data_IF_009295077911
#
_entry.id   IF_009295077911
#
_cell.length_a   1.000
_cell.length_b   1.000
_cell.length_c   1.000
_cell.angle_alpha   90.00
_cell.angle_beta   90.00
_cell.angle_gamma   90.00
#
_symmetry.space_group_name_H-M   'P 1'
#
loop_
_entity.id
_entity.type
_entity.pdbx_description
1 polymer ?
#
# COMPACT_ATOMS: atom_id res chain seq x y z
N UNK A 1 -19.33 11.97 8.77
CA UNK A 1 -18.15 12.59 9.12
C UNK A 1 -17.07 12.46 8.25
N UNK A 2 -16.81 13.17 7.01
CA UNK A 2 -15.49 12.22 6.73
C UNK A 2 -14.17 13.18 7.17
N UNK A 3 -13.27 12.21 7.43
CA UNK A 3 -12.12 12.92 8.28
C UNK A 3 -10.53 12.93 6.65
N UNK A 4 -10.79 14.17 6.43
CA UNK A 4 -9.96 14.20 5.34
C UNK A 4 -8.32 14.02 5.92
N UNK A 5 -7.51 13.34 5.19
CA UNK A 5 -6.45 12.61 5.65
C UNK A 5 -5.45 13.95 4.69
N UNK A 6 -4.96 14.69 5.00
CA UNK A 6 -3.88 15.58 3.93
C UNK A 6 -2.53 14.73 4.26
N UNK A 7 -1.95 14.03 3.11
CA UNK A 7 -0.96 13.56 2.48
C UNK A 7 0.07 15.13 2.62
N UNK A 8 0.40 15.37 3.27
CA UNK A 8 1.49 16.41 2.55
C UNK A 8 2.76 15.91 2.83
N UNK A 9 3.60 15.72 1.35
CA UNK A 9 4.75 15.35 1.21
C UNK A 9 5.82 16.16 1.96
N UNK A 10 6.29 15.27 2.84
CA UNK A 10 8.08 15.94 3.24
C UNK A 10 8.60 16.57 2.46
N UNK A 11 8.84 16.83 1.14
CA UNK A 11 9.82 17.33 0.04
C UNK A 11 9.39 18.66 0.30
N UNK A 12 7.73 18.78 0.44
CA UNK A 12 6.97 20.16 0.39
C UNK A 12 7.21 21.17 1.58
N UNK A 13 7.27 20.15 2.97
CA UNK A 13 6.95 20.88 4.32
C UNK A 13 8.58 20.97 4.59
N UNK A 14 9.76 20.29 4.09
CA UNK A 14 10.82 20.97 4.53
C UNK A 14 11.44 22.03 4.19
N UNK A 15 11.20 22.77 2.72
CA UNK A 15 11.43 23.88 2.09
C UNK A 15 10.52 24.81 2.41
N UNK A 16 8.90 24.93 3.22
CA UNK A 16 8.00 25.65 4.02
C UNK A 16 8.59 25.86 5.09
N UNK A 17 9.04 24.98 5.98
CA UNK A 17 9.36 25.30 7.51
C UNK A 17 10.85 26.38 7.41
N UNK A 18 12.00 25.78 6.46
CA UNK A 18 13.11 26.87 6.43
C UNK A 18 12.65 28.44 6.29
N UNK A 19 11.82 28.16 5.05
CA UNK A 19 11.43 29.72 4.63
C UNK A 19 10.75 29.90 5.69
N UNK A 20 9.86 29.38 6.59
CA UNK A 20 9.11 30.37 7.52
C UNK A 20 10.54 30.94 8.47
N UNK A 21 11.32 29.85 8.69
CA UNK A 21 12.29 29.93 10.00
C UNK A 21 12.88 31.11 9.37
N UNK A 22 13.58 31.56 8.53
CA UNK A 22 14.13 32.31 7.85
C UNK A 22 13.65 33.75 8.33
N UNK A 23 12.14 34.03 7.25
CA UNK A 23 11.47 35.02 7.55
C UNK A 23 11.31 35.38 8.87
N UNK A 24 11.02 34.88 10.08
CA UNK A 24 11.07 34.81 11.16
C UNK A 24 12.01 35.52 11.55
N UNK A 25 13.55 35.01 11.26
CA UNK A 25 14.76 35.23 11.76
C UNK A 25 14.86 36.90 11.19
N UNK A 26 14.56 37.20 9.87
CA UNK A 26 14.93 38.69 9.26
C UNK A 26 13.92 39.90 10.56
N UNK A 27 12.48 39.31 10.51
CA UNK A 27 11.58 39.88 11.07
C UNK A 27 12.41 40.35 12.46
N UNK A 28 12.75 39.93 13.07
CA UNK A 28 13.08 39.81 14.62
C UNK A 28 14.56 40.72 14.62
N UNK A 29 15.32 40.26 13.50
CA UNK A 29 16.59 41.39 13.48
C UNK A 29 16.11 42.88 13.04
N UNK A 30 15.53 42.73 12.52
CA UNK A 30 14.51 44.23 12.23
C UNK A 30 14.19 44.77 12.90
N UNK A 31 12.92 44.56 13.46
CA UNK A 31 12.37 44.50 15.02
C UNK A 31 13.82 44.69 15.97
N UNK A 32 14.62 44.48 16.43
CA UNK A 32 15.56 44.20 17.64
C UNK A 32 16.13 46.19 16.44
N UNK A 33 16.41 46.22 15.35
CA UNK A 33 17.40 47.24 15.25
C UNK A 33 16.56 48.44 15.15
N UNK A 34 15.36 48.28 14.63
CA UNK A 34 14.42 49.59 15.32
C UNK A 34 14.06 49.87 16.70
N UNK A 35 13.87 49.00 17.22
CA UNK A 35 13.61 48.87 18.98
C UNK A 35 15.16 49.90 19.38
N UNK A 36 16.27 48.97 18.94
CA UNK A 36 17.43 50.18 19.36
C UNK A 36 17.57 51.76 18.92
N UNK A 37 16.84 52.07 17.45
CA UNK A 37 16.96 53.31 17.37
C UNK A 37 15.71 54.22 17.51
N UNK A 38 14.65 53.34 18.74
CA UNK A 38 13.67 54.21 19.51
C UNK A 38 14.13 54.91 20.46
N UNK A 39 14.74 53.20 21.10
CA UNK A 39 15.62 54.01 22.34
C UNK A 39 16.84 54.92 22.26
N UNK A 40 16.96 55.38 21.39
CA UNK A 40 18.07 56.56 21.18
C UNK A 40 19.72 56.49 21.83
N UNK A 41 19.69 54.65 22.34
CA UNK A 41 21.40 54.51 22.43
C UNK A 41 22.14 54.59 21.27
N UNK A 42 23.36 55.32 21.49
CA UNK A 42 24.23 55.38 20.28
C UNK A 42 24.65 54.22 19.64
N UNK A 43 23.85 53.48 18.62
CA UNK A 43 24.40 51.97 18.19
C UNK A 43 25.72 52.57 16.88
N UNK A 44 26.67 51.91 17.21
CA UNK A 44 27.99 52.32 16.07
C UNK A 44 27.53 51.86 15.11
N UNK A 45 28.13 52.58 13.48
CA UNK A 45 27.91 52.26 12.76
C UNK A 45 28.23 51.00 12.27
N UNK A 46 29.15 50.40 12.65
CA UNK A 46 28.90 48.58 12.60
C UNK A 46 27.88 47.69 13.03
N UNK A 47 27.13 48.15 13.67
CA UNK A 47 25.99 47.22 13.65
C UNK A 47 25.15 47.40 13.20
N UNK A 48 24.69 48.67 12.46
CA UNK A 48 23.53 48.41 11.34
C UNK A 48 24.62 48.31 10.03
N UNK A 49 25.71 48.11 9.76
CA UNK A 49 26.32 47.44 8.50
C UNK A 49 26.11 45.66 8.71
N UNK A 50 26.70 45.85 9.81
CA UNK A 50 26.80 43.94 10.28
C UNK A 50 25.29 43.48 9.79
N UNK A 51 24.43 43.86 10.63
CA UNK A 51 22.58 43.46 10.50
C UNK A 51 22.04 43.23 9.01
N UNK A 52 23.10 43.90 8.02
CA UNK A 52 22.85 44.44 6.31
C UNK A 52 23.45 42.40 5.82
N UNK A 53 24.67 42.82 6.46
CA UNK A 53 25.43 41.56 5.97
C UNK A 53 24.71 40.50 6.71
N UNK A 54 25.06 40.09 7.45
CA UNK A 54 24.02 38.95 8.12
C UNK A 54 22.76 38.10 7.39
N UNK A 55 21.98 39.48 7.50
CA UNK A 55 21.08 39.01 6.81
C UNK A 55 20.79 38.48 5.11
N UNK A 56 21.82 39.30 4.11
CA UNK A 56 22.59 38.86 2.55
C UNK A 56 22.96 37.48 3.01
N UNK A 57 23.72 37.46 3.62
CA UNK A 57 24.77 35.98 4.02
C UNK A 57 23.45 35.08 4.18
N UNK A 58 22.60 34.96 5.39
CA UNK A 58 21.36 34.19 5.53
C UNK A 58 20.56 33.66 3.96
N UNK A 59 20.27 34.82 3.26
CA UNK A 59 19.25 34.62 2.12
C UNK A 59 20.35 33.91 0.83
N UNK A 60 21.23 34.41 1.00
CA UNK A 60 22.56 33.72 -0.05
C UNK A 60 22.36 32.03 -0.23
N UNK A 61 22.78 31.72 1.50
CA UNK A 61 23.12 30.54 2.21
C UNK A 61 21.60 29.67 1.92
N UNK A 62 20.22 30.97 2.19
CA UNK A 62 19.16 29.72 2.08
C UNK A 62 18.72 29.62 0.59
N UNK A 63 19.53 30.06 -0.38
CA UNK A 63 19.13 30.23 -1.81
C UNK A 63 20.00 28.71 -2.62
N UNK A 64 21.37 29.22 -2.12
CA UNK A 64 22.20 27.96 -2.34
C UNK A 64 21.53 26.84 -1.78
N UNK A 65 21.09 26.34 -0.75
CA UNK A 65 20.80 25.30 0.00
C UNK A 65 19.63 24.92 -1.26
N UNK A 66 18.69 25.72 -1.24
CA UNK A 66 17.73 25.50 -2.32
C UNK A 66 18.10 25.00 -3.86
N UNK A 67 18.97 25.55 -4.25
CA UNK A 67 19.57 25.11 -5.54
C UNK A 67 20.67 23.92 -5.25
N UNK A 68 21.00 23.50 -3.93
CA UNK A 68 21.84 22.23 -4.13
C UNK A 68 21.12 21.43 -3.92
N UNK A 69 20.12 20.95 -3.31
CA UNK A 69 19.26 20.42 -3.02
C UNK A 69 18.56 19.81 -4.24
N UNK A 70 18.20 20.66 -4.94
CA UNK A 70 17.06 20.60 -6.42
C UNK A 70 17.84 19.79 -7.22
N UNK A 71 18.91 20.15 -7.46
CA UNK A 71 19.99 19.74 -8.90
C UNK A 71 20.04 18.28 -8.64
N UNK A 72 20.49 16.97 -7.90
CA UNK A 72 20.92 15.75 -7.45
C UNK A 72 19.21 15.19 -7.43
N UNK A 73 18.68 15.70 -6.87
CA UNK A 73 17.06 15.02 -6.75
C UNK A 73 16.74 14.70 -8.29
N UNK A 74 16.57 16.02 -8.72
CA UNK A 74 16.24 16.36 -10.34
C UNK A 74 17.33 14.92 -11.57
N UNK A 75 17.99 14.96 -11.00
CA UNK A 75 19.22 14.08 -11.95
C UNK A 75 18.74 12.54 -11.27
N UNK A 76 19.21 11.97 -10.45
CA UNK A 76 18.27 10.67 -9.14
C UNK A 76 16.89 10.44 -9.87
N UNK A 77 15.79 11.28 -9.79
CA UNK A 77 14.90 10.53 -10.30
C UNK A 77 14.80 10.11 -12.09
N UNK A 78 15.76 11.02 -12.50
CA UNK A 78 15.95 11.17 -14.61
C UNK A 78 16.61 9.73 -14.53
N UNK A 79 17.47 9.40 -13.76
CA UNK A 79 18.27 8.25 -13.51
C UNK A 79 17.40 6.88 -13.31
N UNK A 80 16.91 7.07 -12.52
CA UNK A 80 15.70 6.08 -11.62
C UNK A 80 14.91 5.83 -13.00
N UNK A 81 13.87 6.98 -13.82
CA UNK A 81 12.95 6.51 -14.98
C UNK A 81 13.61 5.93 -15.69
N UNK A 82 15.03 5.84 -16.12
CA UNK A 82 15.44 4.62 -17.20
C UNK A 82 16.17 3.32 -17.04
N UNK A 83 15.62 2.55 -15.67
CA UNK A 83 15.71 1.65 -14.97
C UNK A 83 15.03 0.40 -15.61
N UNK A 84 15.73 -0.68 -16.36
CA UNK A 84 14.80 -1.79 -17.36
C UNK A 84 14.10 -2.71 -16.10
N UNK A 85 12.87 -1.97 -15.12
CA UNK A 85 12.78 -2.80 -14.66
C UNK A 85 10.99 -2.65 -14.17
N UNK A 86 10.20 -1.90 -15.14
CA UNK A 86 8.68 -1.49 -15.40
C UNK A 86 8.67 -1.46 -16.82
N UNK A 87 7.45 -2.55 -17.36
CA UNK A 87 7.15 -2.27 -18.55
C UNK A 87 6.72 -0.76 -19.18
N UNK A 88 7.17 -0.42 -19.85
CA UNK A 88 7.29 0.99 -20.83
C UNK A 88 5.46 1.05 -21.23
N UNK A 89 4.64 0.43 -21.28
CA UNK A 89 3.38 0.07 -22.05
C UNK A 89 2.35 0.95 -21.89
N UNK A 90 2.30 1.83 -20.73
CA UNK A 90 1.28 2.43 -20.42
C UNK A 90 1.20 3.90 -20.03
N UNK A 91 2.57 4.17 -19.97
CA UNK A 91 2.91 5.90 -19.71
C UNK A 91 2.49 7.04 -20.43
N UNK A 92 2.09 6.99 -21.77
CA UNK A 92 1.94 7.51 -22.47
C UNK A 92 0.56 8.07 -23.06
N UNK A 93 -0.54 7.35 -22.57
CA UNK A 93 -1.50 7.45 -23.17
C UNK A 93 -2.85 8.22 -22.21
N UNK A 94 -2.75 8.69 -20.47
CA UNK A 94 -3.03 8.86 -19.53
C UNK A 94 -2.94 10.08 -19.17
N UNK A 95 -2.66 10.99 -19.85
CA UNK A 95 -2.28 12.26 -18.74
C UNK A 95 -3.50 13.21 -18.78
N UNK A 96 -4.54 12.70 -18.37
CA UNK A 96 -5.66 13.00 -18.18
C UNK A 96 -6.78 12.94 -17.50
N UNK A 97 -6.37 11.90 -16.38
CA UNK A 97 -7.61 12.20 -15.42
C UNK A 97 -6.60 12.15 -13.25
N UNK A 98 -6.43 13.47 -12.77
CA UNK A 98 -6.14 13.68 -11.45
C UNK A 98 -7.40 13.24 -10.85
N UNK A 99 -7.84 12.07 -10.57
CA UNK A 99 -8.65 11.48 -9.58
C UNK A 99 -8.54 9.75 -8.86
N UNK A 100 -7.59 9.25 -9.79
CA UNK A 100 -7.71 7.36 -9.44
C UNK A 100 -6.63 6.51 -9.29
N UNK A 101 -5.81 7.71 -8.28
CA UNK A 101 -4.84 6.53 -7.73
C UNK A 101 -5.50 5.66 -6.36
N UNK A 102 -6.28 5.57 -6.01
CA UNK A 102 -7.12 5.21 -5.33
C UNK A 102 -7.51 3.82 -5.27
N UNK A 103 -8.85 4.20 -7.23
CA UNK A 103 -9.35 3.29 -7.25
C UNK A 103 -7.94 2.26 -8.00
N UNK A 104 -6.90 2.50 -8.81
CA UNK A 104 -5.77 2.00 -9.32
C UNK A 104 -5.06 0.88 -8.25
N UNK A 105 -5.10 1.80 -7.11
CA UNK A 105 -4.15 1.05 -5.82
C UNK A 105 -5.23 -0.20 -5.32
N UNK A 106 -6.55 0.51 -5.28
CA UNK A 106 -7.47 -1.09 -4.82
C UNK A 106 -7.59 -1.83 -6.69
N UNK A 107 -7.40 -1.62 -7.74
CA UNK A 107 -7.74 -2.88 -9.02
C UNK A 107 -5.65 -3.45 -8.54
N UNK A 108 -5.14 -3.00 -8.73
CA UNK A 108 -4.03 -3.91 -8.00
C UNK A 108 -3.82 -4.47 -7.43
N UNK A 109 -4.31 -4.71 -5.89
CA UNK A 109 -4.83 -5.01 -4.58
C UNK A 109 -5.37 -6.31 -4.91
N UNK A 110 -6.49 -6.24 -5.65
CA UNK A 110 -7.67 -6.71 -5.97
C UNK A 110 -6.65 -7.91 -7.08
N UNK A 111 -5.94 -7.86 -7.97
CA UNK A 111 -5.34 -8.30 -8.94
C UNK A 111 -4.12 -9.22 -8.08
N UNK A 112 -3.52 -9.07 -7.27
CA UNK A 112 -2.07 -9.65 -5.94
C UNK A 112 -3.13 -10.79 -5.73
N UNK A 113 -4.14 -9.86 -4.86
CA UNK A 113 -5.04 -11.06 -4.23
C UNK A 113 -5.14 -11.75 -4.93
N UNK A 114 -5.92 -11.79 -5.96
CA UNK A 114 -6.62 -12.95 -6.80
C UNK A 114 -5.55 -13.83 -7.51
N UNK A 115 -4.56 -13.51 -7.52
CA UNK A 115 -3.28 -13.97 -7.83
C UNK A 115 -2.40 -15.44 -6.97
N UNK A 116 -2.41 -14.51 -5.35
CA UNK A 116 -2.11 -15.30 -4.21
C UNK A 116 -3.41 -16.12 -4.30
N UNK A 117 -4.61 -15.77 -3.80
CA UNK A 117 -5.32 -16.76 -3.88
C UNK A 117 -5.79 -18.15 -4.85
N UNK A 118 -5.18 -17.74 -6.13
CA UNK A 118 -5.06 -19.04 -6.95
C UNK A 118 -3.86 -19.56 -6.58
N UNK A 119 -2.92 -19.57 -6.32
CA UNK A 119 -1.89 -20.58 -6.05
C UNK A 119 -2.24 -21.19 -4.72
N UNK A 120 -2.38 -20.23 -3.59
CA UNK A 120 -2.44 -21.29 -2.41
C UNK A 120 -3.93 -22.05 -2.48
N UNK A 121 -4.75 -21.92 -3.44
CA UNK A 121 -5.86 -23.07 -3.41
C UNK A 121 -5.33 -24.62 -4.31
N UNK A 122 -4.29 -24.04 -5.27
CA UNK A 122 -3.28 -25.19 -5.81
C UNK A 122 -2.45 -25.74 -5.20
N UNK A 123 -2.54 -25.17 -4.19
CA UNK A 123 -1.27 -26.03 -3.18
C UNK A 123 -2.32 -27.14 -2.06
N UNK A 124 -3.17 -26.32 -1.77
CA UNK A 124 -3.76 -26.63 -0.87
C UNK A 124 -4.76 -27.98 -1.46
N UNK A 125 -5.43 -27.75 -2.57
CA UNK A 125 -6.25 -28.48 -3.20
C UNK A 125 -5.76 -29.40 -4.52
N UNK A 126 -4.36 -30.01 -4.54
CA UNK A 126 -3.70 -30.47 -5.75
C UNK A 126 -4.69 -30.90 -6.37
N UNK A 127 -5.57 -31.63 -6.20
CA UNK A 127 -6.52 -33.05 -7.04
C UNK A 127 -7.71 -32.27 -7.66
N UNK A 128 -7.94 -30.76 -7.03
CA UNK A 128 -9.38 -30.04 -7.46
C UNK A 128 -8.91 -28.77 -8.39
N UNK A 129 -9.12 -29.28 -9.83
CA UNK A 129 -8.70 -28.23 -11.23
C UNK A 129 -10.01 -27.03 -10.99
N UNK A 130 -9.89 -25.94 -9.87
CA UNK A 130 -11.00 -24.96 -9.94
C UNK A 130 -9.97 -23.08 -9.44
N UNK A 131 -9.84 -22.18 -10.89
CA UNK A 131 -9.52 -21.08 -10.99
C UNK A 131 -11.01 -19.92 -10.72
N UNK A 132 -11.72 -20.64 -11.13
CA UNK A 132 -13.28 -19.48 -11.00
C UNK A 132 -13.20 -19.04 -9.46
N UNK A 133 -13.97 -17.54 -9.47
CA UNK A 133 -14.21 -17.21 -8.02
C UNK A 133 -15.39 -18.07 -7.35
N UNK A 134 -16.59 -18.60 -7.80
CA UNK A 134 -17.17 -19.50 -7.28
C UNK A 134 -16.34 -20.67 -6.76
N UNK A 135 -16.00 -20.96 -7.24
CA UNK A 135 -14.69 -22.36 -6.79
C UNK A 135 -13.57 -21.76 -5.52
N UNK A 136 -12.62 -20.84 -5.17
CA UNK A 136 -12.68 -20.15 -4.54
C UNK A 136 -13.68 -20.38 -2.85
N UNK A 137 -14.77 -19.89 -3.42
CA UNK A 137 -15.59 -19.88 -2.00
C UNK A 137 -15.69 -20.97 -1.32
N UNK A 138 -15.94 -22.28 -2.67
CA UNK A 138 -16.04 -23.80 -1.81
C UNK A 138 -14.83 -24.21 -1.10
N UNK A 139 -13.27 -23.55 -1.48
CA UNK A 139 -12.11 -23.63 -0.67
C UNK A 139 -12.49 -23.25 0.07
N UNK A 140 -12.60 -22.04 0.44
CA UNK A 140 -12.76 -21.26 2.16
C UNK A 140 -13.97 -22.10 2.56
N UNK A 141 -15.03 -22.67 2.40
CA UNK A 141 -15.94 -23.18 3.26
C UNK A 141 -15.36 -24.41 3.34
N UNK A 142 -14.75 -25.29 2.51
CA UNK A 142 -13.74 -26.47 2.93
C UNK A 142 -12.83 -25.99 4.06
N UNK A 143 -12.22 -25.40 3.64
CA UNK A 143 -10.96 -25.08 4.93
C UNK A 143 -11.86 -24.54 6.27
N UNK A 144 -12.90 -24.48 6.44
CA UNK A 144 -13.67 -23.77 7.38
C UNK A 144 -14.22 -24.62 8.38
N UNK A 145 -14.67 -25.08 7.54
CA UNK A 145 -15.47 -27.15 7.88
C UNK A 145 -14.56 -28.10 8.46
N UNK A 146 -13.82 -28.13 7.86
CA UNK A 146 -12.96 -29.51 7.91
C UNK A 146 -12.05 -29.36 9.21
N UNK A 147 -11.92 -28.33 9.95
CA UNK A 147 -11.55 -28.56 11.37
C UNK A 147 -12.65 -28.81 12.42
N UNK A 148 -13.75 -28.62 11.68
CA UNK A 148 -14.96 -28.93 12.82
C UNK A 148 -15.24 -30.56 12.82
N UNK A 149 -16.12 -30.87 14.07
CA UNK A 149 -16.86 -32.20 13.72
C UNK A 149 -17.95 -32.28 13.53
N UNK A 150 -18.47 -31.35 12.91
CA UNK A 150 -19.89 -30.64 12.04
C UNK A 150 -19.68 -31.88 10.78
N UNK A 151 -21.25 -32.08 10.96
CA UNK A 151 -21.76 -33.23 9.60
C UNK A 151 -22.11 -32.38 8.03
N UNK A 152 -21.33 -32.38 7.27
CA UNK A 152 -21.09 -31.94 6.20
C UNK A 152 -22.53 -32.41 4.75
N UNK A 153 -23.04 -31.57 4.19
CA UNK A 153 -24.03 -32.05 3.17
C UNK A 153 -23.55 -31.57 2.17
N UNK A 154 -22.65 -32.41 1.06
CA UNK A 154 -22.36 -32.06 0.02
C UNK A 154 -23.48 -31.87 -1.42
N UNK A 155 -23.91 -30.75 -1.83
CA UNK A 155 -24.81 -30.61 -2.76
C UNK A 155 -24.16 -30.50 -4.52
N UNK A 156 -25.30 -30.99 -5.57
CA UNK A 156 -24.77 -30.47 -6.34
C UNK A 156 -25.15 -31.62 -7.69
N UNK A 157 -24.86 -31.42 -9.26
CA UNK A 157 -25.84 -31.81 -10.09
C UNK A 157 -24.43 -33.43 -9.76
N UNK A 158 -25.03 -34.30 -11.20
CA UNK A 158 -24.01 -35.79 -11.16
C UNK A 158 -23.05 -35.37 -11.94
N UNK A 159 -21.55 -35.70 -11.29
CA UNK A 159 -20.60 -35.58 -12.09
C UNK A 159 -19.75 -34.20 -11.55
N UNK A 160 -19.99 -33.06 -10.64
CA UNK A 160 -19.52 -31.79 -10.63
C UNK A 160 -18.36 -32.76 -9.62
N UNK A 161 -17.74 -33.38 -9.47
CA UNK A 161 -16.56 -33.66 -8.21
C UNK A 161 -17.28 -33.53 -6.68
N UNK A 162 -18.00 -34.03 -6.29
CA UNK A 162 -18.25 -34.00 -5.28
C UNK A 162 -17.48 -35.02 -4.16
N UNK A 163 -17.14 -36.25 -4.56
CA UNK A 163 -16.12 -36.81 -4.01
C UNK A 163 -15.22 -35.97 -3.63
N UNK A 164 -14.29 -35.02 -4.57
CA UNK A 164 -13.26 -34.32 -4.05
C UNK A 164 -13.64 -33.32 -3.67
N UNK A 165 -14.28 -33.04 -3.24
CA UNK A 165 -14.64 -31.80 -2.13
C UNK A 165 -14.94 -32.47 -0.77
N UNK A 166 -15.61 -33.64 -0.46
CA UNK A 166 -15.66 -34.18 0.30
C UNK A 166 -13.89 -34.79 0.86
N UNK A 167 -12.86 -35.23 -0.04
CA UNK A 167 -11.52 -35.86 0.00
C UNK A 167 -10.90 -34.94 0.41
N UNK A 168 -11.02 -33.60 0.00
CA UNK A 168 -10.87 -31.85 0.00
C UNK A 168 -10.90 -31.77 1.78
N UNK A 169 -11.86 -31.93 2.55
CA UNK A 169 -12.68 -31.39 3.62
C UNK A 169 -11.79 -32.67 4.45
N UNK A 170 -12.24 -33.88 4.12
CA UNK A 170 -11.22 -34.96 5.15
C UNK A 170 -9.52 -34.80 5.13
N UNK A 171 -9.11 -34.27 3.86
CA UNK A 171 -7.44 -34.03 4.31
C UNK A 171 -7.24 -32.84 5.52
N UNK A 172 -8.05 -31.75 4.89
CA UNK A 172 -7.70 -30.53 5.60
C UNK A 172 -8.60 -30.99 7.21
N UNK A 173 -8.84 -31.54 7.62
CA UNK A 173 -9.56 -32.01 8.93
C UNK A 173 -8.35 -32.35 9.91
N UNK A 174 -9.28 -32.25 11.06
CA UNK A 174 -8.37 -32.99 12.34
C UNK A 174 -7.63 -34.34 12.38
N UNK A 175 -8.95 -35.09 11.61
CA UNK A 175 -9.24 -36.48 11.41
C UNK A 175 -8.51 -37.21 10.20
N UNK A 176 -7.81 -35.82 9.64
CA UNK A 176 -7.12 -37.25 8.44
C UNK A 176 -6.05 -37.71 8.52
N UNK A 177 -5.56 -37.98 9.78
CA UNK A 177 -4.94 -39.74 10.10
C UNK A 177 -5.92 -40.51 10.16
N UNK A 178 -7.37 -40.42 10.39
CA UNK A 178 -8.02 -41.55 10.58
C UNK A 178 -8.27 -42.46 8.98
N UNK A 179 -8.94 -43.75 9.56
CA UNK A 179 -9.90 -44.14 8.06
C UNK A 179 -10.84 -43.33 7.24
N UNK A 180 -10.62 -42.77 6.11
CA UNK A 180 -11.15 -42.19 5.17
C UNK A 180 -12.49 -43.11 4.09
N UNK A 181 -13.44 -43.62 5.41
CA UNK A 181 -14.50 -44.57 4.42
C UNK A 181 -15.45 -44.48 3.13
N UNK A 182 -15.14 -44.02 1.97
CA UNK A 182 -15.74 -43.88 0.91
C UNK A 182 -17.52 -45.02 0.45
N UNK A 183 -18.45 -44.68 0.87
CA UNK A 183 -19.49 -45.63 0.87
C UNK A 183 -20.57 -45.34 -0.17
N UNK A 184 -20.93 -45.98 -1.34
CA UNK A 184 -21.97 -45.33 -2.47
C UNK A 184 -23.12 -46.17 -2.33
N UNK A 185 -23.99 -45.32 -1.74
CA UNK A 185 -25.30 -46.20 -1.13
C UNK A 185 -26.32 -46.82 -2.48
N UNK A 186 -26.32 -46.22 -3.50
CA UNK A 186 -26.71 -46.67 -4.51
C UNK A 186 -26.44 -48.26 -5.06
N UNK A 187 -25.09 -48.16 -4.64
CA UNK A 187 -24.48 -49.77 -4.79
C UNK A 187 -24.77 -51.16 -3.71
N UNK A 188 -25.47 -50.57 -2.94
CA UNK A 188 -26.32 -51.27 -1.49
C UNK A 188 -27.48 -51.87 -1.90
N UNK A 189 -27.37 -53.33 -2.08
CA UNK A 189 -29.12 -53.82 -1.26
C UNK A 189 -30.17 -53.45 -0.70
N UNK A 190 -30.97 -53.28 -0.56
CA UNK A 190 -31.67 -52.55 0.46
C UNK A 190 -32.27 -53.45 1.72
N UNK A 191 -31.76 -54.69 1.88
CA UNK A 191 -31.58 -56.00 2.39
C UNK A 191 -30.65 -56.10 3.59
N UNK A 192 -29.58 -54.78 3.54
CA UNK A 192 -28.34 -54.82 3.89
C UNK A 192 -27.97 -53.92 4.37
N UNK A 193 -28.99 -52.68 5.00
CA UNK A 193 -28.85 -51.41 5.64
C UNK A 193 -29.70 -51.16 6.88
N UNK A 194 -30.40 -52.32 7.64
CA UNK A 194 -30.97 -52.50 8.90
C UNK A 194 -29.88 -52.96 9.90
#
# INVERSE_FOLDING_TARGET
MQKSRFQISLYVLIPIIFSGITIFAVIVTYQIVDFYAKYNVETPWLLKSWGIGIALFTFLCALLVTWLILRPIKKFIRDAENLPAFPKSQIQSAVDHRADDISQFNLIFEQVTSMLSKVEARELFPEIIGQSKVMRGIFSQILKVAPTDATVLITGESGTGKELVAQGIYQHSLRKEGPFIKLNCVAIPEGLLE
#
